data_IF_794261734221
#
_entry.id   IF_794261734221
#
_cell.length_a   1.000
_cell.length_b   1.000
_cell.length_c   1.000
_cell.angle_alpha   90.00
_cell.angle_beta   90.00
_cell.angle_gamma   90.00
#
_symmetry.space_group_name_H-M   'P 1'
#
loop_
_entity.id
_entity.type
_entity.pdbx_description
1 polymer ?
#
# COMPACT_ATOMS: atom_id res chain seq x y z
N UNK A 1 -7.71 -41.40 -10.13
CA UNK A 1 -6.38 -42.45 -9.63
C UNK A 1 -6.73 -41.88 -8.08
N UNK A 2 -7.39 -42.59 -6.80
CA UNK A 2 -7.44 -42.64 -5.70
C UNK A 2 -6.46 -42.43 -4.97
N UNK A 3 -6.47 -41.12 -3.73
CA UNK A 3 -5.41 -40.71 -2.91
C UNK A 3 -5.54 -41.53 -1.52
N UNK A 4 -4.97 -42.74 -1.18
CA UNK A 4 -5.13 -43.07 -0.19
C UNK A 4 -4.67 -42.24 1.18
N UNK A 5 -5.15 -42.19 2.22
CA UNK A 5 -5.30 -40.98 3.30
C UNK A 5 -4.14 -41.72 4.77
N UNK A 6 -3.47 -41.39 4.71
CA UNK A 6 -2.46 -41.47 6.17
C UNK A 6 -2.52 -40.03 6.81
N UNK A 7 -3.55 -39.78 7.95
CA UNK A 7 -3.26 -38.80 8.87
C UNK A 7 -2.01 -38.58 9.43
N UNK A 8 -1.12 -37.49 10.01
CA UNK A 8 -0.39 -37.74 10.94
C UNK A 8 -0.49 -35.64 11.38
N UNK A 9 -1.14 -35.59 12.11
CA UNK A 9 -0.52 -34.06 12.96
C UNK A 9 -1.33 -32.88 12.15
N UNK A 10 -2.22 -31.74 13.07
CA UNK A 10 -3.14 -31.08 12.26
C UNK A 10 -2.92 -29.95 13.02
N UNK A 11 -2.39 -28.82 12.24
CA UNK A 11 -2.72 -27.58 12.81
C UNK A 11 -3.99 -27.36 11.93
N UNK A 12 -4.99 -26.05 12.47
CA UNK A 12 -6.36 -25.59 11.57
C UNK A 12 -6.19 -25.57 10.15
N UNK A 13 -6.83 -26.68 9.88
CA UNK A 13 -7.23 -26.44 7.91
C UNK A 13 -7.74 -25.39 7.00
N UNK A 14 -8.24 -24.67 8.39
CA UNK A 14 -8.97 -23.55 7.62
C UNK A 14 -8.53 -22.28 6.30
N UNK A 15 -6.77 -22.42 6.70
CA UNK A 15 -6.52 -20.94 6.11
C UNK A 15 -5.53 -21.89 4.83
N UNK A 16 -5.73 -21.55 3.82
CA UNK A 16 -4.40 -22.18 2.68
C UNK A 16 -4.13 -20.97 1.91
N UNK A 17 -2.50 -20.84 2.03
CA UNK A 17 -2.00 -20.21 1.27
C UNK A 17 -1.38 -20.33 0.17
N UNK A 18 -1.63 -19.60 -0.79
CA UNK A 18 -1.06 -19.77 -2.17
C UNK A 18 -0.66 -18.46 -2.68
N UNK A 19 0.55 -18.61 -3.10
CA UNK A 19 1.71 -18.16 -3.63
C UNK A 19 2.01 -17.84 -4.89
N UNK A 20 1.86 -16.70 -5.53
CA UNK A 20 2.92 -16.44 -6.55
C UNK A 20 3.63 -16.87 -6.88
N UNK A 21 3.81 -18.30 -7.16
CA UNK A 21 4.97 -19.24 -7.35
C UNK A 21 5.29 -18.93 -9.08
N UNK A 22 6.44 -18.25 -9.41
CA UNK A 22 6.81 -18.14 -10.70
C UNK A 22 7.60 -19.67 -10.83
N UNK A 23 7.05 -20.49 -10.71
CA UNK A 23 7.74 -22.00 -11.58
C UNK A 23 6.77 -21.96 -12.90
N UNK A 24 7.33 -22.33 -13.82
CA UNK A 24 7.18 -22.64 -15.07
C UNK A 24 8.21 -21.37 -16.27
N UNK A 25 9.04 -22.79 -16.94
CA UNK A 25 9.76 -21.89 -18.04
C UNK A 25 9.37 -21.02 -18.75
N UNK A 26 7.70 -20.61 -19.04
CA UNK A 26 6.95 -20.20 -19.79
C UNK A 26 6.55 -18.47 -18.90
N UNK A 27 7.05 -18.60 -17.71
CA UNK A 27 6.84 -17.09 -16.76
C UNK A 27 8.25 -16.86 -16.92
N UNK A 28 9.38 -17.05 -17.56
CA UNK A 28 9.88 -16.27 -17.06
C UNK A 28 10.47 -15.81 -18.66
N UNK A 29 9.69 -16.04 -19.58
CA UNK A 29 9.75 -15.16 -21.12
C UNK A 29 8.43 -14.26 -21.20
N UNK A 30 7.42 -14.65 -20.15
CA UNK A 30 6.32 -13.47 -20.08
C UNK A 30 6.67 -12.16 -19.26
N UNK A 31 7.35 -12.72 -17.81
CA UNK A 31 7.84 -11.35 -16.73
C UNK A 31 9.04 -10.95 -17.63
N UNK A 32 10.06 -11.67 -18.60
CA UNK A 32 10.87 -10.64 -19.30
C UNK A 32 10.24 -9.76 -20.44
N UNK A 33 9.18 -10.30 -21.07
CA UNK A 33 8.24 -9.69 -21.83
C UNK A 33 7.89 -8.68 -21.54
N UNK A 34 7.24 -8.66 -20.49
CA UNK A 34 6.39 -7.52 -19.60
C UNK A 34 7.13 -6.22 -19.26
N UNK A 35 8.32 -6.87 -18.81
CA UNK A 35 9.59 -5.79 -18.78
C UNK A 35 9.60 -4.74 -19.89
N UNK A 36 10.26 -5.99 -21.02
CA UNK A 36 10.44 -5.37 -22.60
C UNK A 36 10.09 -4.91 -23.10
N UNK A 37 8.31 -4.99 -23.34
CA UNK A 37 7.28 -4.33 -23.70
C UNK A 37 7.25 -2.85 -22.67
N UNK A 38 7.35 -2.70 -21.56
CA UNK A 38 7.08 -1.23 -20.80
C UNK A 38 8.71 -0.51 -21.22
N UNK A 39 9.54 -0.94 -21.21
CA UNK A 39 10.37 -0.37 -21.56
C UNK A 39 10.28 0.35 -23.21
N UNK A 40 9.98 -0.14 -24.11
CA UNK A 40 9.51 0.03 -25.41
C UNK A 40 8.17 1.54 -25.08
N UNK A 41 7.30 0.99 -24.29
CA UNK A 41 6.64 2.35 -24.12
C UNK A 41 6.36 3.13 -23.81
N UNK A 42 7.55 3.10 -22.52
CA UNK A 42 7.99 5.06 -22.38
C UNK A 42 9.15 5.33 -23.25
N UNK A 43 9.98 5.35 -24.10
CA UNK A 43 10.56 5.23 -25.23
C UNK A 43 9.69 6.30 -26.60
N UNK A 44 8.16 5.52 -26.45
CA UNK A 44 7.45 5.89 -27.73
C UNK A 44 6.38 7.30 -26.98
N UNK A 45 6.50 7.18 -25.47
CA UNK A 45 5.29 8.01 -25.58
C UNK A 45 5.85 9.66 -24.56
N UNK A 46 7.64 9.49 -25.13
CA UNK A 46 8.19 10.97 -25.12
C UNK A 46 8.06 12.16 -26.74
N UNK A 47 7.26 11.51 -27.77
CA UNK A 47 6.64 12.30 -29.00
C UNK A 47 5.39 12.45 -29.13
N UNK A 48 4.50 13.30 -27.81
CA UNK A 48 3.24 13.35 -28.19
C UNK A 48 3.43 14.97 -27.74
N UNK A 49 3.32 16.18 -28.73
CA UNK A 49 2.21 17.27 -28.69
C UNK A 49 1.47 17.85 -27.48
N UNK A 50 2.14 19.01 -27.09
CA UNK A 50 1.33 20.05 -26.75
C UNK A 50 0.03 20.58 -26.57
N UNK A 51 -1.03 20.62 -25.68
CA UNK A 51 -2.36 21.43 -25.90
C UNK A 51 -2.28 22.90 -25.19
N UNK A 52 -2.86 23.68 -26.11
CA UNK A 52 -3.19 25.03 -25.19
C UNK A 52 -4.14 25.15 -24.12
N UNK A 53 -4.09 26.30 -23.10
CA UNK A 53 -4.60 26.81 -22.36
C UNK A 53 -5.83 27.60 -22.61
N UNK A 54 -6.51 26.84 -21.66
CA UNK A 54 -8.04 27.62 -21.84
C UNK A 54 -8.52 27.52 -20.25
N UNK A 55 -9.05 28.92 -19.56
CA UNK A 55 -8.67 29.26 -18.57
C UNK A 55 -10.77 29.08 -18.02
N UNK A 56 -11.22 28.16 -17.76
CA UNK A 56 -12.70 28.53 -17.04
C UNK A 56 -12.37 28.95 -15.46
N UNK A 57 -13.18 30.07 -15.22
CA UNK A 57 -12.87 30.37 -13.86
C UNK A 57 -14.48 29.74 -13.47
N UNK A 58 -14.52 29.42 -12.08
CA UNK A 58 -15.80 28.96 -11.44
C UNK A 58 -15.89 30.16 -9.93
N UNK A 59 -17.10 30.53 -10.12
CA UNK A 59 -17.24 31.21 -8.87
C UNK A 59 -17.78 30.65 -7.55
N UNK A 60 -17.31 31.17 -5.81
CA UNK A 60 -18.02 29.86 -5.30
C UNK A 60 -18.73 31.37 -4.23
N UNK A 61 -20.00 30.64 -3.65
CA UNK A 61 -20.68 31.73 -3.41
C UNK A 61 -20.43 31.62 -1.84
N UNK A 62 -20.47 32.71 -0.60
CA UNK A 62 -20.45 32.96 0.34
C UNK A 62 -21.34 31.77 1.65
N UNK A 63 -20.86 31.59 2.65
CA UNK A 63 -21.11 30.55 3.65
C UNK A 63 -22.53 31.83 4.53
N UNK A 64 -23.82 30.90 4.90
CA UNK A 64 -24.74 31.11 5.41
C UNK A 64 -24.32 31.73 6.96
N UNK A 65 -24.73 32.39 7.87
CA UNK A 65 -24.51 33.25 8.74
C UNK A 65 -25.65 32.26 10.03
N UNK A 66 -25.35 31.96 10.98
CA UNK A 66 -26.45 31.67 11.97
C UNK A 66 -25.87 32.87 13.49
N UNK A 67 -27.16 32.81 13.83
CA UNK A 67 -27.65 33.90 15.08
C UNK A 67 -27.05 33.52 15.95
N UNK A 68 -26.44 34.61 17.13
CA UNK A 68 -26.61 34.80 18.34
C UNK A 68 -27.65 34.37 19.05
N UNK A 69 -27.82 33.90 20.12
CA UNK A 69 -28.43 33.63 21.27
C UNK A 69 -27.25 34.03 22.34
N UNK A 70 -27.89 35.47 23.32
CA UNK A 70 -27.14 35.66 24.43
C UNK A 70 -28.16 35.66 25.22
N UNK A 71 -27.10 35.17 26.40
CA UNK A 71 -27.52 35.88 27.80
C UNK A 71 -26.38 36.15 28.94
N UNK A 72 -27.08 37.25 29.38
CA UNK A 72 -26.23 37.57 30.55
C UNK A 72 -25.61 37.30 31.77
N UNK A 73 -24.57 37.64 31.94
CA UNK A 73 -23.84 37.85 33.29
C UNK A 73 -22.82 38.75 33.63
N UNK A 74 -23.10 40.35 34.17
CA UNK A 74 -22.02 41.35 34.49
C UNK A 74 -21.55 40.43 35.96
N UNK A 75 -20.17 40.63 36.41
CA UNK A 75 -19.68 41.38 37.05
C UNK A 75 -17.85 41.17 37.06
N UNK A 76 -17.30 41.74 37.45
CA UNK A 76 -16.01 42.01 38.16
C UNK A 76 -14.74 41.93 36.90
N UNK A 77 -14.45 43.28 36.60
CA UNK A 77 -12.93 43.71 36.18
C UNK A 77 -12.52 43.51 37.27
N UNK A 78 -11.69 43.23 38.03
CA UNK A 78 -10.28 43.37 38.72
C UNK A 78 -9.49 42.01 38.40
N UNK A 79 -8.10 42.34 38.70
CA UNK A 79 -7.17 41.14 38.52
C UNK A 79 -6.71 40.89 37.18
N UNK A 80 -6.63 41.34 36.51
CA UNK A 80 -4.92 41.88 35.88
C UNK A 80 -4.24 41.95 36.14
N UNK A 81 -2.77 41.81 35.48
CA UNK A 81 -1.39 42.09 36.62
C UNK A 81 -1.17 41.12 37.63
N UNK A 82 -0.83 40.00 37.72
CA UNK A 82 -0.09 39.00 38.09
C UNK A 82 -0.09 37.52 37.18
N UNK A 83 -1.06 37.16 36.73
CA UNK A 83 -0.88 35.68 35.40
C UNK A 83 0.18 35.54 34.26
N UNK A 84 0.81 36.85 34.19
CA UNK A 84 2.03 37.13 32.88
C UNK A 84 3.01 36.55 33.21
N UNK A 85 3.54 36.25 34.27
CA UNK A 85 4.93 35.62 34.85
C UNK A 85 4.38 34.12 35.22
N UNK A 86 3.33 33.25 34.55
CA UNK A 86 3.88 31.76 35.09
C UNK A 86 3.24 31.21 33.98
N UNK A 87 3.44 31.90 32.52
CA UNK A 87 3.06 30.62 31.59
C UNK A 87 4.40 30.53 31.01
N UNK A 88 5.90 30.46 31.18
CA UNK A 88 6.79 30.60 30.87
C UNK A 88 7.98 28.95 31.02
N UNK A 89 6.98 28.34 32.52
CA UNK A 89 7.61 27.38 33.07
C UNK A 89 7.28 25.95 32.79
N UNK A 90 6.21 25.52 31.29
CA UNK A 90 5.62 24.23 31.34
C UNK A 90 5.48 23.95 29.67
N UNK A 91 6.29 23.94 29.25
CA UNK A 91 6.58 23.40 27.44
C UNK A 91 8.03 22.43 27.25
N UNK A 92 9.05 22.05 28.17
CA UNK A 92 10.26 21.60 28.38
C UNK A 92 10.02 20.03 28.61
N UNK A 93 10.20 19.38 28.14
CA UNK A 93 9.94 17.93 28.88
C UNK A 93 9.10 17.05 27.50
N UNK A 94 9.59 16.52 26.65
CA UNK A 94 9.43 15.03 26.02
C UNK A 94 10.60 14.77 24.90
N UNK A 95 11.50 14.06 25.70
CA UNK A 95 12.44 13.21 25.21
C UNK A 95 12.70 14.37 23.71
N UNK A 96 13.49 14.68 23.32
CA UNK A 96 14.95 14.15 22.16
C UNK A 96 16.32 14.59 23.22
N UNK A 97 16.88 13.08 22.93
CA UNK A 97 18.05 12.93 23.18
C UNK A 97 18.96 13.85 22.19
N UNK A 98 19.60 14.72 22.82
CA UNK A 98 20.77 15.45 21.72
C UNK A 98 22.40 14.88 22.30
N UNK A 99 22.58 14.15 21.33
CA UNK A 99 24.30 13.84 21.39
C UNK A 99 24.96 14.84 20.25
N UNK A 100 25.50 15.15 20.69
CA UNK A 100 27.03 16.13 20.30
C UNK A 100 26.85 16.19 18.48
N UNK A 101 27.17 17.42 17.80
CA UNK A 101 27.37 17.78 16.62
C UNK A 101 28.06 17.00 15.56
N UNK A 102 27.67 16.02 14.58
CA UNK A 102 28.51 15.41 13.63
C UNK A 102 28.28 16.22 12.29
N UNK A 103 29.21 17.23 11.95
CA UNK A 103 28.83 17.79 10.83
C UNK A 103 28.98 16.88 9.80
N UNK A 104 27.70 16.79 9.17
CA UNK A 104 27.48 16.34 7.70
C UNK A 104 26.49 15.05 7.37
N UNK A 105 25.09 16.06 7.58
CA UNK A 105 24.22 15.11 7.68
C UNK A 105 23.36 14.13 6.27
N UNK A 106 23.88 13.25 6.39
CA UNK A 106 23.48 12.13 5.30
C UNK A 106 21.95 12.31 4.86
N UNK A 107 21.76 11.90 3.42
CA UNK A 107 20.02 11.69 2.91
C UNK A 107 19.28 11.14 4.05
N UNK A 108 18.15 11.52 4.19
CA UNK A 108 17.11 11.02 4.23
C UNK A 108 16.33 9.97 2.82
N UNK A 109 16.06 9.23 3.95
CA UNK A 109 15.27 8.30 3.68
C UNK A 109 13.62 7.96 4.59
N UNK A 110 12.63 8.18 3.90
CA UNK A 110 11.43 8.08 4.64
C UNK A 110 11.22 7.16 4.62
N UNK A 111 9.87 6.47 6.09
CA UNK A 111 8.98 5.50 5.85
C UNK A 111 7.83 6.44 6.30
N UNK A 112 6.44 6.30 5.85
CA UNK A 112 5.42 6.61 6.35
C UNK A 112 4.39 5.48 6.30
N UNK A 113 3.76 5.40 7.77
CA UNK A 113 3.37 4.45 7.54
C UNK A 113 2.81 4.51 9.41
N UNK A 114 1.19 3.15 9.12
CA UNK A 114 0.59 3.48 10.42
C UNK A 114 1.27 2.84 11.61
N UNK A 115 1.48 3.10 12.54
CA UNK A 115 1.92 2.52 13.94
C UNK A 115 0.41 2.12 14.52
N UNK A 116 -0.65 2.06 13.87
CA UNK A 116 -1.62 1.60 14.62
C UNK A 116 -2.83 0.55 14.14
N UNK A 117 -3.91 -0.08 14.32
CA UNK A 117 -4.74 -0.71 13.82
C UNK A 117 -4.04 -2.57 13.24
N UNK A 118 -4.91 -2.88 12.24
CA UNK A 118 -4.41 -4.15 11.85
C UNK A 118 -3.73 -4.28 10.82
N UNK A 119 -2.82 -3.10 10.18
CA UNK A 119 -1.40 -2.78 9.76
C UNK A 119 -0.35 -2.73 10.55
N UNK A 120 -0.01 -2.24 11.48
CA UNK A 120 0.78 -1.98 12.92
C UNK A 120 2.06 -3.26 12.47
N UNK A 121 1.98 -4.38 12.68
CA UNK A 121 2.87 -5.01 12.73
C UNK A 121 3.07 -5.06 11.21
N UNK A 122 2.67 -5.16 10.23
CA UNK A 122 3.48 -5.03 8.99
C UNK A 122 4.44 -3.54 8.69
N UNK A 123 3.75 -2.59 8.97
CA UNK A 123 4.12 -1.71 9.03
C UNK A 123 5.37 -1.45 9.66
N UNK A 124 5.04 -1.55 10.73
CA UNK A 124 6.99 -2.18 11.93
C UNK A 124 7.75 -2.83 10.72
N UNK A 125 7.05 -4.44 11.18
CA UNK A 125 8.29 -4.60 10.13
C UNK A 125 8.61 -4.75 9.01
N UNK A 126 7.71 -3.83 7.90
CA UNK A 126 8.83 -2.72 6.96
C UNK A 126 9.97 -1.93 7.16
N UNK A 127 9.08 -0.82 7.78
CA UNK A 127 10.40 0.00 8.24
C UNK A 127 11.61 -0.32 8.90
N UNK A 128 11.67 -1.34 10.11
CA UNK A 128 12.31 -2.33 10.44
C UNK A 128 13.62 -3.08 9.50
N UNK A 129 12.48 -3.46 8.35
CA UNK A 129 13.53 -3.84 7.26
C UNK A 129 14.34 -2.61 6.07
N UNK A 130 13.77 -1.85 5.96
CA UNK A 130 14.26 -0.79 5.78
C UNK A 130 15.62 -0.43 6.36
N UNK A 131 15.68 -0.38 7.25
CA UNK A 131 16.61 0.24 8.24
C UNK A 131 17.78 -0.91 8.43
N UNK A 132 17.14 -1.72 8.66
CA UNK A 132 18.60 -3.30 8.00
C UNK A 132 18.97 -3.37 7.11
N UNK A 133 18.14 -2.99 5.69
CA UNK A 133 18.41 -3.04 4.04
C UNK A 133 19.72 -1.77 4.09
N UNK A 134 19.23 -0.43 4.51
CA UNK A 134 20.12 0.48 4.58
C UNK A 134 21.64 0.38 5.18
N UNK A 135 21.63 -0.14 6.87
CA UNK A 135 22.56 -0.90 7.64
C UNK A 135 23.24 -1.04 6.60
N UNK A 136 23.14 -2.18 6.18
CA UNK A 136 23.82 -3.31 5.27
C UNK A 136 25.02 -2.96 4.16
N UNK A 137 24.31 -1.92 3.41
CA UNK A 137 24.77 -1.23 2.38
C UNK A 137 25.72 -0.11 2.82
N UNK A 138 25.27 0.38 3.99
CA UNK A 138 26.05 1.23 4.97
C UNK A 138 27.86 0.80 5.36
N UNK A 139 27.27 -0.33 6.10
CA UNK A 139 28.57 -1.57 6.43
C UNK A 139 29.70 -2.19 5.47
N UNK A 140 29.23 -1.75 4.43
CA UNK A 140 29.70 -2.13 2.88
C UNK A 140 30.04 -1.08 2.32
N UNK A 141 30.59 0.02 2.71
CA UNK A 141 31.15 1.58 2.05
C UNK A 141 30.16 2.10 1.61
N UNK A 142 28.96 2.09 1.83
CA UNK A 142 27.49 2.76 1.08
C UNK A 142 27.32 4.13 2.03
N UNK A 143 26.58 5.16 1.32
CA UNK A 143 26.63 6.26 1.65
C UNK A 143 25.95 6.40 3.21
N UNK A 144 26.20 7.61 4.06
CA UNK A 144 25.64 7.97 5.04
C UNK A 144 23.64 8.27 5.07
N UNK A 145 23.15 7.62 5.35
CA UNK A 145 21.60 7.84 5.23
C UNK A 145 20.92 7.50 6.95
N UNK A 146 19.89 8.40 6.86
CA UNK A 146 19.04 8.72 7.78
C UNK A 146 17.55 7.77 7.87
N UNK A 147 17.58 6.56 8.82
CA UNK A 147 16.07 6.18 8.53
C UNK A 147 14.92 7.22 9.34
N UNK A 148 14.25 7.47 8.46
CA UNK A 148 12.98 8.41 9.77
C UNK A 148 11.43 7.92 9.22
N UNK A 149 11.31 7.28 10.37
CA UNK A 149 10.00 6.34 10.75
C UNK A 149 8.49 7.45 11.14
N UNK A 150 7.35 7.73 10.49
CA UNK A 150 6.22 8.51 10.88
C UNK A 150 4.85 8.01 10.77
N UNK A 151 4.17 8.06 11.86
CA UNK A 151 3.20 7.69 12.05
C UNK A 151 2.07 7.99 10.67
N UNK A 152 1.41 7.21 10.13
CA UNK A 152 0.25 7.38 9.30
C UNK A 152 -1.13 6.95 9.89
N UNK A 153 -1.42 6.74 11.55
CA UNK A 153 -2.31 6.38 11.95
C UNK A 153 -3.76 7.00 11.59
N UNK A 154 -4.54 6.86 10.97
CA UNK A 154 -5.56 7.48 11.65
C UNK A 154 -6.22 7.38 13.22
N UNK A 155 -6.47 8.31 14.43
CA UNK A 155 -6.94 8.15 15.73
C UNK A 155 -7.82 7.22 16.17
N UNK A 156 -8.92 6.52 15.01
CA UNK A 156 -9.99 5.52 14.97
C UNK A 156 -9.47 4.20 14.40
N UNK A 157 -7.85 4.09 14.17
CA UNK A 157 -7.52 3.20 14.03
C UNK A 157 -8.11 2.23 12.08
N UNK A 158 -8.80 3.26 11.76
CA UNK A 158 -9.67 2.95 10.15
C UNK A 158 -8.60 2.52 9.36
N UNK A 159 -7.55 3.13 9.34
CA UNK A 159 -6.54 2.62 8.39
C UNK A 159 -5.25 3.74 8.37
N UNK A 160 -5.45 4.57 7.28
CA UNK A 160 -4.30 5.95 7.07
C UNK A 160 -4.82 6.98 7.52
N UNK A 161 -4.54 7.86 7.88
CA UNK A 161 -5.14 9.49 8.15
C UNK A 161 -4.56 10.21 6.90
N UNK A 162 -5.54 10.81 6.14
CA UNK A 162 -5.08 11.32 4.73
C UNK A 162 -4.22 12.81 5.63
N UNK A 163 -4.69 13.54 6.27
CA UNK A 163 -4.32 15.04 7.09
C UNK A 163 -3.20 14.60 7.66
N UNK A 164 -3.05 13.57 8.35
CA UNK A 164 -1.42 13.05 9.27
C UNK A 164 -0.21 12.67 7.90
N UNK A 165 -0.97 12.08 6.95
CA UNK A 165 0.11 12.02 5.36
C UNK A 165 0.72 13.03 5.37
N UNK A 166 -0.38 14.20 4.69
CA UNK A 166 -0.16 15.36 4.40
C UNK A 166 0.61 16.18 5.45
N UNK A 167 0.34 16.16 6.80
CA UNK A 167 1.53 16.75 7.41
C UNK A 167 2.89 16.02 7.73
N UNK A 168 2.89 14.50 7.09
CA UNK A 168 4.16 13.98 7.40
C UNK A 168 4.80 14.46 6.08
N UNK A 169 4.40 14.80 4.63
CA UNK A 169 5.38 15.35 4.07
C UNK A 169 5.53 16.79 3.62
N UNK A 170 4.73 17.12 4.25
CA UNK A 170 5.01 18.66 4.53
C UNK A 170 6.35 18.86 5.24
N UNK A 171 6.25 18.04 6.47
CA UNK A 171 7.28 18.34 7.42
C UNK A 171 8.64 17.62 6.85
N UNK A 172 8.67 16.45 6.76
CA UNK A 172 9.76 15.92 5.48
C UNK A 172 10.42 17.27 4.24
N UNK A 173 9.78 17.54 3.68
CA UNK A 173 10.36 18.96 2.63
C UNK A 173 10.27 19.77 2.98
N UNK A 174 9.77 20.26 4.24
CA UNK A 174 10.43 21.24 4.63
C UNK A 174 12.10 20.99 5.34
N UNK A 175 12.36 19.80 5.98
CA UNK A 175 13.75 19.71 6.09
C UNK A 175 15.00 19.60 5.68
N UNK A 176 14.39 20.20 4.00
CA UNK A 176 15.36 20.20 2.77
C UNK A 176 16.28 18.87 2.62
N UNK A 177 16.03 17.96 3.52
CA UNK A 177 17.14 16.69 2.99
C UNK A 177 16.35 15.37 2.33
N UNK A 178 15.26 15.38 2.22
CA UNK A 178 14.59 13.75 1.84
C UNK A 178 14.72 13.94 0.56
N UNK A 179 15.81 12.67 0.71
CA UNK A 179 15.88 12.24 -1.04
C UNK A 179 15.04 11.35 -1.47
N UNK A 180 14.70 10.34 -0.86
CA UNK A 180 13.68 9.52 -1.45
C UNK A 180 12.34 9.02 -0.11
N UNK A 181 11.60 8.71 -0.58
CA UNK A 181 9.97 8.09 0.48
C UNK A 181 9.83 7.12 -0.36
N UNK A 182 10.06 5.92 0.71
CA UNK A 182 10.06 4.67 0.78
C UNK A 182 8.49 4.34 1.54
N UNK A 183 7.34 4.48 0.49
CA UNK A 183 5.84 4.11 0.51
C UNK A 183 5.55 3.81 1.22
N UNK A 184 4.19 4.42 1.25
CA UNK A 184 3.08 3.61 2.42
C UNK A 184 2.66 2.13 2.35
N UNK A 185 2.07 1.88 3.12
CA UNK A 185 2.08 0.54 3.11
C UNK A 185 0.42 0.14 2.73
N UNK A 186 -0.31 1.34 2.02
CA UNK A 186 -1.71 1.40 1.59
C UNK A 186 -1.98 2.28 0.48
N UNK A 187 -2.65 2.53 -0.51
CA UNK A 187 -3.06 3.15 -1.73
C UNK A 187 -3.14 4.42 -1.65
N UNK A 188 -4.24 4.99 -0.01
CA UNK A 188 -4.92 6.11 0.36
C UNK A 188 -3.29 7.12 0.56
N UNK A 189 -2.82 6.75 1.64
CA UNK A 189 -1.44 7.37 1.67
C UNK A 189 -0.98 7.83 0.68
N UNK A 190 -0.34 6.51 -0.25
CA UNK A 190 0.49 7.10 -1.51
C UNK A 190 0.06 8.26 -2.51
N UNK A 191 -1.24 7.84 -2.51
CA UNK A 191 -2.32 9.31 -3.29
C UNK A 191 -2.42 10.78 -2.96
N UNK A 192 -2.16 10.52 -1.12
CA UNK A 192 -2.13 11.95 -0.35
C UNK A 192 -0.64 11.85 -1.11
N UNK A 193 0.79 11.51 -0.44
CA UNK A 193 1.73 11.59 -0.70
C UNK A 193 2.51 12.03 -2.06
N UNK A 194 2.01 11.22 -3.13
CA UNK A 194 2.90 11.28 -4.15
C UNK A 194 2.66 12.59 -5.38
N UNK A 195 1.17 13.45 -5.08
CA UNK A 195 1.52 14.60 -5.97
C UNK A 195 2.47 15.37 -5.30
N UNK A 196 2.56 15.47 -3.73
CA UNK A 196 3.19 16.39 -3.38
C UNK A 196 4.97 16.20 -3.41
N UNK A 197 5.22 14.88 -3.38
CA UNK A 197 6.65 14.56 -3.57
C UNK A 197 7.05 14.39 -4.61
N UNK A 198 6.15 14.45 -5.62
CA UNK A 198 6.41 14.94 -6.97
C UNK A 198 6.18 15.98 -7.49
N UNK A 199 5.88 17.23 -6.65
CA UNK A 199 6.31 18.58 -7.11
C UNK A 199 7.56 18.98 -6.60
N UNK A 200 7.94 18.49 -5.35
CA UNK A 200 9.26 18.77 -4.97
C UNK A 200 10.33 17.60 -5.86
N UNK A 201 10.09 16.88 -6.57
CA UNK A 201 10.99 15.98 -7.36
C UNK A 201 11.50 14.95 -6.56
N UNK A 202 11.06 14.33 -5.42
CA UNK A 202 11.11 13.26 -4.55
C UNK A 202 10.67 12.31 -4.72
N UNK A 203 11.91 11.12 -5.64
CA UNK A 203 11.03 9.98 -5.26
C UNK A 203 10.57 9.27 -4.66
N UNK A 204 10.10 8.40 -5.22
CA UNK A 204 8.63 7.57 -4.24
C UNK A 204 9.30 5.75 -4.61
N UNK A 205 9.73 5.00 -3.72
CA UNK A 205 10.17 3.45 -3.90
C UNK A 205 8.72 2.78 -3.38
N UNK A 206 8.37 2.13 -3.72
CA UNK A 206 6.40 1.30 -2.54
C UNK A 206 6.91 -0.10 -3.04
N UNK A 207 5.86 -0.85 -2.01
CA UNK A 207 6.53 -2.23 -2.02
C UNK A 207 4.73 -2.92 -1.70
N UNK A 208 4.09 -2.27 -0.89
CA UNK A 208 2.74 -2.80 -0.65
C UNK A 208 1.37 -2.48 -1.35
N UNK A 209 0.97 -0.72 -1.58
CA UNK A 209 -0.15 -0.35 -1.82
C UNK A 209 -0.45 -1.11 -3.63
N UNK A 210 -1.42 -1.31 -3.96
CA UNK A 210 -2.06 -2.34 -4.86
C UNK A 210 -2.34 -1.26 -6.42
N UNK A 211 -2.83 0.04 -5.70
CA UNK A 211 -3.97 0.29 -6.68
C UNK A 211 -3.02 0.72 -8.34
N UNK A 212 -3.49 0.42 -9.32
CA UNK A 212 -2.90 0.14 -11.12
C UNK A 212 -2.70 1.71 -11.48
N UNK A 213 -3.38 2.36 -10.86
CA UNK A 213 -3.23 4.07 -11.46
C UNK A 213 -2.33 4.77 -10.70
N UNK A 214 -1.36 4.63 -10.26
CA UNK A 214 -0.31 4.67 -10.04
C UNK A 214 0.76 5.03 -11.10
N UNK A 215 0.66 3.68 -11.97
CA UNK A 215 1.73 3.60 -12.78
C UNK A 215 1.35 3.01 -14.19
N UNK A 216 0.25 2.85 -14.42
CA UNK A 216 0.12 2.03 -15.53
C UNK A 216 -1.28 2.69 -15.93
N UNK A 217 -1.61 2.92 -17.13
CA UNK A 217 -2.67 3.13 -18.38
C UNK A 217 -3.84 1.72 -18.23
N UNK A 218 -4.68 1.32 -18.04
CA UNK A 218 -5.26 0.41 -18.73
C UNK A 218 -6.58 -0.08 -17.20
N UNK A 219 -6.73 -0.97 -17.08
CA UNK A 219 -7.90 -2.11 -16.57
C UNK A 219 -7.45 -1.49 -14.77
N UNK A 220 -8.61 -1.25 -14.22
CA UNK A 220 -8.31 -0.49 -12.64
C UNK A 220 -8.16 0.76 -11.90
N UNK A 221 -7.55 1.58 -13.17
CA UNK A 221 -7.59 2.84 -13.16
C UNK A 221 -8.33 3.26 -12.68
N UNK A 222 -9.08 4.62 -11.68
CA UNK A 222 -9.70 5.36 -11.34
C UNK A 222 -9.77 6.56 -12.70
N UNK A 223 -11.05 7.52 -12.70
CA UNK A 223 -10.95 8.69 -13.47
C UNK A 223 -9.18 9.86 -12.84
N UNK A 224 -8.57 10.19 -14.07
CA UNK A 224 -7.68 11.13 -14.22
C UNK A 224 -6.32 10.66 -13.59
N UNK A 225 -6.18 9.23 -13.41
CA UNK A 225 -5.14 8.33 -13.50
C UNK A 225 -4.39 8.16 -14.36
N UNK A 226 -2.99 7.94 -14.54
CA UNK A 226 -2.41 8.00 -13.47
C UNK A 226 -1.69 9.82 -13.27
N UNK A 227 -2.56 10.20 -14.65
CA UNK A 227 -1.71 12.10 -14.53
C UNK A 227 -1.98 12.73 -13.29
N UNK A 228 -3.13 12.94 -12.38
CA UNK A 228 -3.42 13.50 -10.96
C UNK A 228 -2.26 13.53 -10.31
N UNK A 229 -1.33 11.85 -9.96
CA UNK A 229 -0.21 11.77 -9.56
C UNK A 229 0.79 12.14 -9.26
N UNK A 230 0.81 12.56 -10.78
CA UNK A 230 2.61 13.55 -11.28
C UNK A 230 1.86 14.83 -11.88
N UNK A 231 2.05 15.92 -11.04
CA UNK A 231 1.59 17.18 -11.35
C UNK A 231 3.10 17.85 -11.92
N UNK A 232 3.86 17.18 -12.03
CA UNK A 232 4.97 18.36 -12.78
C UNK A 232 5.26 17.43 -14.28
N UNK A 233 4.16 16.60 -14.23
CA UNK A 233 4.48 15.33 -15.51
C UNK A 233 5.53 14.19 -15.62
N UNK A 234 6.99 14.18 -14.42
CA UNK A 234 7.73 13.02 -14.34
C UNK A 234 7.17 11.84 -13.48
N UNK A 235 7.30 11.05 -14.06
CA UNK A 235 7.20 9.77 -13.31
C UNK A 235 8.16 9.35 -12.22
N UNK A 236 7.78 10.01 -10.67
CA UNK A 236 8.31 9.83 -9.87
C UNK A 236 8.48 8.49 -8.71
N UNK A 237 7.49 7.46 -9.12
CA UNK A 237 7.61 6.14 -8.41
C UNK A 237 7.90 4.97 -8.84
N UNK A 238 8.13 4.11 -8.48
CA UNK A 238 9.25 3.05 -8.75
C UNK A 238 8.28 1.86 -8.03
N UNK A 239 8.62 0.48 -8.46
CA UNK A 239 7.61 -0.56 -7.32
C UNK A 239 8.52 -1.57 -7.14
N UNK A 240 8.31 -2.03 -5.85
CA UNK A 240 9.41 -2.99 -5.44
C UNK A 240 8.64 -4.85 -6.05
N UNK A 241 7.46 -4.09 -6.15
CA UNK A 241 6.43 -5.70 -6.57
C UNK A 241 4.94 -5.16 -7.32
N UNK A 242 4.89 -6.24 -8.63
CA UNK A 242 3.64 -5.85 -8.99
C UNK A 242 2.23 -5.32 -8.43
N UNK A 243 1.87 -4.39 -8.69
CA UNK A 243 0.58 -3.81 -8.50
C UNK A 243 -1.17 -4.75 -8.82
N UNK A 244 -2.05 -4.54 -8.25
CA UNK A 244 -3.10 -5.49 -7.90
C UNK A 244 -3.48 -6.12 -9.03
N UNK A 245 -3.79 -5.79 -10.75
CA UNK A 245 -3.73 -6.40 -11.74
C UNK A 245 -2.91 -7.55 -11.53
N UNK A 246 -2.09 -7.81 -11.61
CA UNK A 246 -1.68 -9.51 -11.35
C UNK A 246 -1.95 -10.04 -10.03
N UNK A 247 -2.43 -9.40 -8.58
CA UNK A 247 -3.31 -10.04 -7.71
C UNK A 247 -4.30 -10.71 -7.99
N UNK A 248 -5.40 -9.74 -8.83
CA UNK A 248 -6.90 -9.77 -9.18
C UNK A 248 -6.67 -10.97 -10.49
N UNK A 249 -5.70 -10.97 -11.69
CA UNK A 249 -5.97 -12.15 -12.15
C UNK A 249 -5.90 -13.26 -11.42
N UNK A 250 -4.79 -13.46 -10.85
CA UNK A 250 -4.53 -14.90 -10.01
C UNK A 250 -5.95 -15.21 -9.60
N UNK A 251 -6.97 -14.23 -8.75
CA UNK A 251 -7.85 -14.31 -8.11
C UNK A 251 -9.15 -14.75 -9.16
N UNK A 252 -8.58 -14.53 -10.38
CA UNK A 252 -10.29 -14.64 -11.11
C UNK A 252 -9.61 -16.17 -11.21
N UNK A 253 -8.68 -16.62 -11.75
CA UNK A 253 -7.82 -17.94 -12.29
C UNK A 253 -8.25 -19.21 -11.33
N UNK A 254 -7.90 -18.73 -10.10
CA UNK A 254 -8.28 -19.22 -8.84
C UNK A 254 -10.01 -19.07 -8.77
N UNK A 255 -10.88 -18.52 -8.95
CA UNK A 255 -12.30 -18.72 -9.32
C UNK A 255 -12.86 -19.58 -10.14
N UNK A 256 -11.88 -19.69 -11.68
CA UNK A 256 -12.77 -20.48 -12.88
C UNK A 256 -11.97 -22.06 -11.99
N UNK A 257 -10.82 -21.79 -11.36
CA UNK A 257 -10.68 -23.52 -10.88
C UNK A 257 -11.47 -24.34 -10.03
N UNK A 258 -11.83 -23.41 -9.09
CA UNK A 258 -13.14 -23.58 -8.08
C UNK A 258 -14.31 -23.99 -8.51
N UNK A 259 -14.40 -23.33 -9.72
CA UNK A 259 -15.96 -23.97 -10.29
C UNK A 259 -16.92 -22.77 -10.27
N UNK A 260 -16.83 -22.05 -9.17
CA UNK A 260 -17.72 -21.15 -9.02
C UNK A 260 -19.08 -20.90 -9.93
N UNK A 261 -20.21 -20.82 -8.91
CA UNK A 261 -21.37 -20.56 -9.91
C UNK A 261 -22.04 -19.12 -9.97
N UNK A 262 -21.37 -18.49 -8.27
CA UNK A 262 -21.28 -17.26 -8.25
C UNK A 262 -20.26 -16.74 -7.86
N UNK A 263 -19.62 -15.09 -8.08
CA UNK A 263 -18.86 -14.45 -8.42
C UNK A 263 -18.96 -13.35 -7.32
N UNK A 264 -18.33 -12.43 -6.51
CA UNK A 264 -18.89 -11.39 -5.50
C UNK A 264 -17.19 -10.68 -5.29
N UNK A 265 -17.33 -9.26 -5.59
CA UNK A 265 -16.21 -8.76 -4.95
C UNK A 265 -17.07 -7.87 -4.39
N UNK A 266 -16.16 -7.32 -3.24
CA UNK A 266 -16.93 -6.82 -2.06
C UNK A 266 -15.48 -5.45 -1.60
N UNK A 267 -15.96 -4.42 -2.08
CA UNK A 267 -15.11 -3.42 -1.54
C UNK A 267 -15.22 -2.39 -0.43
N UNK A 268 -14.05 -2.43 0.37
CA UNK A 268 -14.19 -1.42 1.57
C UNK A 268 -14.30 0.47 1.20
N UNK A 269 -14.65 0.36 0.29
CA UNK A 269 -14.52 1.62 -0.60
C UNK A 269 -13.22 2.58 -0.44
N UNK A 270 -12.29 1.85 -0.46
CA UNK A 270 -10.97 2.42 0.15
C UNK A 270 -10.04 2.51 -1.40
N UNK A 271 -9.34 3.36 -2.20
CA UNK A 271 -8.30 3.39 -3.12
C UNK A 271 -8.17 2.29 -3.45
N UNK A 272 -7.55 1.11 -2.55
CA UNK A 272 -6.93 0.19 -2.60
C UNK A 272 -8.09 -0.90 -3.15
N UNK A 273 -9.40 -1.38 -2.40
CA UNK A 273 -10.46 -1.70 -2.96
C UNK A 273 -11.45 -1.35 -3.90
N UNK A 274 -11.47 -0.15 -4.38
CA UNK A 274 -11.67 0.06 -5.82
C UNK A 274 -11.22 -0.33 -6.92
N UNK A 275 -9.86 -0.01 -6.41
CA UNK A 275 -8.75 -0.72 -8.31
C UNK A 275 -8.92 -1.56 -7.89
N UNK A 276 -8.80 -2.47 -6.80
CA UNK A 276 -8.66 -4.24 -6.82
C UNK A 276 -10.21 -4.53 -7.56
N UNK A 277 -10.86 -4.03 -7.30
CA UNK A 277 -12.75 -4.06 -7.66
C UNK A 277 -12.46 -4.12 -9.16
N UNK A 278 -12.01 -2.72 -9.67
CA UNK A 278 -11.99 -2.76 -11.31
C UNK A 278 -11.26 -3.57 -12.03
N UNK A 279 -10.01 -4.03 -11.54
CA UNK A 279 -8.88 -5.15 -11.95
C UNK A 279 -9.27 -6.32 -11.84
N UNK A 280 -10.37 -6.50 -10.94
CA UNK A 280 -10.92 -7.99 -10.80
C UNK A 280 -11.84 -7.96 -12.25
N UNK A 281 -13.25 -6.79 -11.81
CA UNK A 281 -14.05 -7.06 -13.14
C UNK A 281 -13.06 -7.43 -14.24
N UNK A 282 -12.25 -6.94 -14.74
CA UNK A 282 -11.50 -6.70 -16.36
C UNK A 282 -10.63 -8.35 -16.29
N UNK A 283 -10.11 -8.78 -15.21
CA UNK A 283 -9.71 -9.90 -14.77
C UNK A 283 -10.61 -10.96 -15.31
N UNK A 284 -11.63 -10.95 -14.84
CA UNK A 284 -12.88 -11.89 -14.70
C UNK A 284 -13.54 -12.42 -15.67
N UNK A 285 -13.71 -10.97 -17.03
CA UNK A 285 -13.63 -10.98 -17.99
C UNK A 285 -12.95 -11.98 -18.92
N UNK A 286 -11.69 -11.53 -18.78
CA UNK A 286 -10.57 -12.27 -19.49
C UNK A 286 -10.12 -13.36 -18.93
N UNK A 287 -10.96 -13.94 -18.22
CA UNK A 287 -10.87 -15.54 -17.70
C UNK A 287 -11.94 -16.13 -17.85
N UNK A 288 -13.17 -15.69 -18.65
CA UNK A 288 -14.26 -16.14 -19.50
C UNK A 288 -15.63 -16.44 -17.93
N UNK A 289 -14.93 -15.56 -16.42
CA UNK A 289 -16.34 -15.87 -15.90
C UNK A 289 -17.70 -15.30 -15.94
N UNK A 290 -18.51 -15.67 -15.29
CA UNK A 290 -19.98 -14.48 -15.47
C UNK A 290 -19.48 -13.35 -14.46
N UNK A 291 -20.16 -12.01 -15.08
CA UNK A 291 -19.74 -11.00 -13.94
C UNK A 291 -20.11 -11.22 -12.81
N UNK A 292 -18.89 -10.60 -12.20
CA UNK A 292 -19.43 -11.00 -10.31
C UNK A 292 -20.02 -9.59 -9.72
N UNK A 293 -21.29 -10.35 -9.00
CA UNK A 293 -21.95 -9.45 -8.25
C UNK A 293 -21.10 -8.23 -7.19
N UNK A 294 -20.94 -7.17 -7.61
CA UNK A 294 -19.97 -6.51 -7.15
C UNK A 294 -20.64 -5.28 -6.12
N UNK A 295 -20.27 -5.15 -5.30
CA UNK A 295 -21.01 -4.32 -3.68
C UNK A 295 -19.25 -3.55 -2.98
N UNK A 296 -19.67 -2.43 -2.86
CA UNK A 296 -18.88 -1.16 -2.07
C UNK A 296 -19.56 -0.50 -1.09
N UNK A 297 -18.54 -0.75 0.44
CA UNK A 297 -19.58 -0.23 1.35
C UNK A 297 -19.69 0.98 1.45
N UNK A 298 -20.45 1.62 1.58
CA UNK A 298 -20.98 3.32 1.28
C UNK A 298 -21.33 3.86 2.88
N UNK A 299 -21.47 2.56 4.08
CA UNK A 299 -21.97 3.25 5.39
C UNK A 299 -22.93 2.49 5.62
N UNK A 300 -22.86 2.69 7.19
CA UNK A 300 -23.76 1.80 7.81
C UNK A 300 -23.02 0.21 8.93
N UNK A 301 -24.03 -0.45 9.14
CA UNK A 301 -23.47 -1.74 9.75
C UNK A 301 -23.20 -2.64 8.47
N UNK A 302 -21.79 -3.18 8.88
CA UNK A 302 -20.90 -3.53 7.53
C UNK A 302 -21.58 -4.85 7.77
N UNK A 303 -21.12 -5.54 8.74
CA UNK A 303 -21.99 -7.26 9.10
C UNK A 303 -22.88 -7.82 8.59
N UNK A 304 -23.97 -6.70 8.55
CA UNK A 304 -25.48 -7.51 8.66
C UNK A 304 -25.87 -7.21 6.81
N UNK A 305 -25.25 -6.04 6.39
CA UNK A 305 -24.92 -6.21 4.62
C UNK A 305 -24.22 -6.88 4.34
N UNK A 306 -23.27 -7.46 4.46
CA UNK A 306 -22.88 -8.41 3.78
C UNK A 306 -22.98 -9.75 3.97
N UNK A 307 -23.33 -9.99 5.35
CA UNK A 307 -24.33 -11.37 5.37
C UNK A 307 -25.34 -11.66 4.77
N UNK A 308 -26.21 -10.79 4.62
CA UNK A 308 -27.68 -10.55 3.54
C UNK A 308 -26.97 -10.77 2.09
N UNK A 309 -26.29 -10.22 1.56
CA UNK A 309 -25.79 -9.77 -0.07
C UNK A 309 -25.12 -11.48 -0.16
N UNK A 310 -24.24 -11.86 1.00
CA UNK A 310 -23.48 -13.21 0.59
C UNK A 310 -24.56 -14.61 0.97
N UNK A 311 -25.31 -14.11 1.86
CA UNK A 311 -26.42 -15.16 1.95
C UNK A 311 -27.64 -15.63 0.81
N UNK A 312 -27.64 -14.67 -0.18
CA UNK A 312 -28.14 -14.29 -1.35
C UNK A 312 -27.97 -15.30 -2.62
N UNK A 313 -26.54 -15.14 -2.57
CA UNK A 313 -25.81 -15.73 -3.73
C UNK A 313 -25.85 -17.08 -3.74
N UNK A 314 -26.27 -18.01 -5.21
CA UNK A 314 -25.89 -19.12 -5.26
C UNK A 314 -24.57 -19.68 -5.32
N UNK A 315 -24.85 -21.04 -4.50
CA UNK A 315 -23.40 -22.13 -4.53
C UNK A 315 -22.86 -22.77 -5.67
N UNK A 316 -21.72 -23.26 -6.02
CA UNK A 316 -20.33 -22.78 -5.30
C UNK A 316 -20.35 -21.77 -5.14
N UNK A 317 -19.90 -20.39 -3.80
CA UNK A 317 -19.67 -18.87 -3.91
C UNK A 317 -18.22 -19.09 -3.81
N UNK A 318 -17.56 -17.97 -4.69
CA UNK A 318 -16.38 -17.37 -4.27
C UNK A 318 -16.45 -15.60 -4.44
N UNK A 319 -15.84 -15.37 -3.49
CA UNK A 319 -15.87 -13.78 -2.80
C UNK A 319 -14.06 -13.31 -3.06
N UNK A 320 -14.04 -12.17 -3.75
CA UNK A 320 -12.93 -10.92 -3.45
C UNK A 320 -13.20 -9.88 -2.38
N UNK A 321 -12.63 -10.07 -0.96
CA UNK A 321 -12.36 -9.13 -0.26
C UNK A 321 -11.45 -7.87 -0.82
N UNK A 322 -11.65 -7.35 -1.80
CA UNK A 322 -10.91 -6.06 -1.85
C UNK A 322 -10.80 -4.73 -0.91
N UNK A 323 -9.67 -5.09 -0.15
CA UNK A 323 -9.24 -4.07 0.82
C UNK A 323 -7.96 -3.16 0.88
N UNK A 324 -8.20 -2.34 1.09
CA UNK A 324 -6.70 -1.47 1.79
C UNK A 324 -6.10 -2.13 3.23
N UNK A 325 -6.75 -2.51 3.65
CA UNK A 325 -6.49 -3.05 5.34
C UNK A 325 -7.43 -1.77 6.26
N UNK A 326 -6.80 -1.58 7.35
CA UNK A 326 -7.52 -0.70 8.45
C UNK A 326 -8.24 -2.24 9.14
N UNK A 327 -8.74 -1.16 10.61
CA UNK A 327 -10.26 -1.76 10.36
C UNK A 327 -11.10 -1.95 10.26
N UNK A 328 -11.51 -0.78 8.91
CA UNK A 328 -12.45 -1.48 7.76
C UNK A 328 -12.34 -2.64 7.02
N UNK A 329 -11.17 -2.29 6.33
CA UNK A 329 -10.92 -4.01 5.83
C UNK A 329 -10.80 -5.15 6.54
N UNK A 330 -10.59 -5.39 7.26
CA UNK A 330 -9.96 -6.38 8.53
C UNK A 330 -11.90 -6.69 9.09
N UNK A 331 -12.81 -5.85 9.16
CA UNK A 331 -14.18 -5.79 9.54
C UNK A 331 -14.74 -7.13 8.40
N UNK A 332 -14.46 -6.19 7.34
CA UNK A 332 -15.42 -6.65 5.55
C UNK A 332 -14.63 -8.08 5.30
N UNK A 333 -13.08 -8.42 5.69
CA UNK A 333 -12.91 -9.27 5.21
C UNK A 333 -13.73 -10.69 6.63
N UNK A 334 -13.65 -10.19 7.97
CA UNK A 334 -14.39 -10.66 8.91
C UNK A 334 -15.44 -11.30 8.41
N UNK A 335 -16.64 -10.41 7.91
CA UNK A 335 -17.85 -10.55 7.49
C UNK A 335 -17.65 -11.45 6.70
N UNK A 336 -16.80 -11.26 5.35
CA UNK A 336 -17.10 -11.96 4.27
C UNK A 336 -16.70 -13.71 4.91
N UNK A 337 -15.86 -13.70 5.34
CA UNK A 337 -15.19 -14.94 5.88
C UNK A 337 -15.98 -15.72 6.88
N UNK A 338 -17.32 -15.01 7.28
CA UNK A 338 -17.69 -15.52 8.39
C UNK A 338 -19.24 -16.19 7.76
N UNK A 339 -19.82 -15.03 6.72
CA UNK A 339 -21.09 -14.83 5.79
C UNK A 339 -21.09 -15.96 4.65
N UNK A 340 -19.69 -15.99 3.91
CA UNK A 340 -19.54 -17.05 2.75
C UNK A 340 -19.58 -18.82 3.72
N UNK A 341 -20.49 -18.97 4.28
CA UNK A 341 -20.41 -20.59 4.85
C UNK A 341 -20.05 -21.31 3.55
N UNK A 342 -19.13 -22.00 3.79
CA UNK A 342 -18.67 -23.11 2.96
C UNK A 342 -18.21 -22.72 1.40
N UNK A 343 -18.13 -21.89 1.27
CA UNK A 343 -17.84 -20.78 0.26
C UNK A 343 -15.98 -20.26 0.30
N UNK A 344 -15.33 -20.05 -0.39
CA UNK A 344 -14.48 -19.41 -0.50
C UNK A 344 -14.01 -17.89 -0.64
N UNK A 345 -13.34 -17.70 0.02
CA UNK A 345 -12.86 -15.96 0.38
C UNK A 345 -11.37 -15.72 -0.26
N UNK A 346 -11.32 -14.91 -0.84
CA UNK A 346 -10.20 -14.54 -1.45
C UNK A 346 -9.80 -13.07 -0.95
N UNK A 347 -8.67 -13.14 -0.15
CA UNK A 347 -8.37 -11.48 0.42
C UNK A 347 -6.99 -11.94 -0.19
N UNK A 348 -6.39 -9.89 0.23
CA UNK A 348 -4.40 -9.71 -0.09
C UNK A 348 -4.12 -9.53 1.23
N UNK A 349 -2.55 -10.05 0.89
CA UNK A 349 -1.86 -9.78 2.83
C UNK A 349 -1.84 -8.17 2.94
N UNK A 350 -2.78 -7.88 3.08
CA UNK A 350 -2.78 -6.38 3.86
C UNK A 350 -3.13 -6.97 5.33
N UNK A 351 -3.12 -7.90 6.21
CA UNK A 351 -2.76 -7.93 7.45
C UNK A 351 -2.48 -8.62 8.23
N UNK A 352 -1.83 -7.91 9.27
CA UNK A 352 -0.33 -8.52 10.63
C UNK A 352 -1.50 -9.74 11.02
N UNK A 353 -0.18 -10.58 12.02
CA UNK A 353 -0.73 -11.92 11.88
C UNK A 353 -1.78 -12.01 13.71
N UNK A 354 -1.95 -11.04 14.25
CA UNK A 354 -3.60 -10.82 14.85
C UNK A 354 -4.54 -10.66 14.09
N UNK A 355 -4.65 -9.52 13.10
CA UNK A 355 -5.74 -9.69 12.20
C UNK A 355 -6.25 -10.80 11.51
N UNK A 356 -5.36 -11.76 11.45
CA UNK A 356 -5.84 -12.76 10.43
C UNK A 356 -6.23 -13.81 11.13
N UNK A 357 -5.32 -13.85 12.70
CA UNK A 357 -6.51 -14.80 13.68
C UNK A 357 -7.32 -14.49 14.14
N UNK A 358 -7.64 -13.23 13.89
CA UNK A 358 -9.37 -12.85 14.42
C UNK A 358 -10.33 -13.41 13.57
N UNK A 359 -9.74 -13.02 12.14
CA UNK A 359 -10.55 -13.71 11.03
C UNK A 359 -10.57 -14.90 10.84
N UNK A 360 -9.56 -15.92 11.06
CA UNK A 360 -9.35 -17.44 11.18
C UNK A 360 -10.46 -17.96 11.93
N UNK A 361 -10.65 -17.58 13.08
CA UNK A 361 -11.60 -17.86 14.51
C UNK A 361 -12.90 -17.72 14.51
N UNK A 362 -13.53 -16.59 13.45
CA UNK A 362 -14.70 -15.77 12.59
C UNK A 362 -15.06 -16.82 11.49
N UNK A 363 -14.35 -17.46 10.85
CA UNK A 363 -14.21 -18.07 9.27
C UNK A 363 -15.01 -19.18 9.54
N UNK A 364 -16.39 -19.24 8.68
CA UNK A 364 -17.06 -20.49 8.23
C UNK A 364 -16.76 -20.65 6.81
N UNK A 365 -15.80 -20.03 5.72
CA UNK A 365 -15.34 -20.26 4.12
C UNK A 365 -13.71 -20.77 4.69
N UNK A 366 -13.76 -20.91 3.40
CA UNK A 366 -12.25 -21.02 3.32
C UNK A 366 -11.35 -19.57 3.22
N UNK A 367 -10.41 -19.21 3.96
CA UNK A 367 -10.38 -18.29 3.39
C UNK A 367 -8.80 -18.45 2.80
N UNK A 368 -8.34 -17.95 1.33
CA UNK A 368 -7.40 -17.95 0.62
C UNK A 368 -6.35 -16.32 0.63
N UNK A 369 -5.21 -16.50 1.06
CA UNK A 369 -4.40 -15.10 0.92
C UNK A 369 -3.63 -15.21 -0.13
N UNK A 370 -4.05 -14.10 -1.19
CA UNK A 370 -2.77 -13.68 -2.55
C UNK A 370 -1.51 -12.70 -1.91
N UNK A 371 -0.68 -12.97 -1.95
CA UNK A 371 0.77 -12.34 -2.09
C UNK A 371 1.57 -12.56 -3.08
N UNK A 372 2.88 -11.74 -2.63
CA UNK A 372 3.81 -11.94 -3.61
C UNK A 372 4.77 -12.46 -3.09
N UNK A 373 4.95 -12.58 -1.96
CA UNK A 373 5.66 -13.52 -0.70
C UNK A 373 5.30 -15.04 -0.82
N UNK A 374 6.17 -15.76 -0.22
CA UNK A 374 6.12 -17.32 -0.28
C UNK A 374 5.41 -17.59 0.83
N UNK A 375 5.15 -15.92 1.64
CA UNK A 375 4.25 -16.63 2.86
C UNK A 375 3.64 -14.89 2.83
N UNK A 376 2.35 -15.24 3.55
CA UNK A 376 2.01 -13.84 4.26
C UNK A 376 2.45 -13.37 5.32
N UNK A 377 2.38 -11.95 5.37
CA UNK A 377 3.04 -11.38 7.28
C UNK A 377 4.14 -10.94 7.20
N UNK A 378 4.76 -10.84 8.61
CA UNK A 378 5.31 -9.30 8.91
C UNK A 378 6.89 -9.68 8.43
N UNK A 379 7.36 -10.85 8.46
CA UNK A 379 8.53 -11.45 7.91
C UNK A 379 8.71 -11.37 6.15
N UNK A 380 7.50 -11.01 5.64
CA UNK A 380 7.58 -10.78 4.28
C UNK A 380 7.79 -9.07 3.97
N UNK A 381 6.91 -8.87 4.65
CA UNK A 381 7.33 -7.10 4.82
C UNK A 381 8.40 -6.35 4.97
N UNK A 382 9.14 -7.30 6.35
CA UNK A 382 10.42 -6.98 6.64
C UNK A 382 11.37 -7.10 5.74
N UNK A 383 11.06 -8.45 4.94
CA UNK A 383 12.37 -8.60 3.60
C UNK A 383 12.10 -7.73 2.75
N UNK A 384 11.08 -7.46 2.21
CA UNK A 384 10.30 -6.16 1.36
C UNK A 384 10.84 -4.70 1.66
N UNK A 385 10.81 -4.75 3.23
CA UNK A 385 11.64 -3.53 3.63
C UNK A 385 13.24 -3.51 3.52
N UNK A 386 14.04 -4.52 3.57
CA UNK A 386 15.26 -4.92 3.86
C UNK A 386 15.75 -4.34 2.02
N UNK A 387 15.17 -5.18 0.95
CA UNK A 387 14.69 -4.57 -0.53
C UNK A 387 14.94 -3.05 -1.08
N UNK A 388 13.72 -2.57 -0.14
CA UNK A 388 13.45 -0.88 0.26
C UNK A 388 14.90 -0.49 0.03
N UNK A 389 15.25 -0.61 1.54
CA UNK A 389 16.29 -0.42 2.02
C UNK A 389 17.53 -0.18 0.88
N UNK A 390 18.12 -1.46 0.71
CA UNK A 390 19.20 -1.74 -0.13
C UNK A 390 19.45 -0.98 -1.95
N UNK A 391 17.79 -0.76 -2.07
CA UNK A 391 17.58 -0.18 -3.57
C UNK A 391 17.68 1.32 -2.99
N UNK A 392 17.43 1.57 -2.03
CA UNK A 392 17.61 3.25 -1.45
C UNK A 392 19.27 3.78 -1.48
N UNK A 393 19.33 2.62 -0.59
CA UNK A 393 20.85 3.00 -0.06
C UNK A 393 22.14 3.09 -1.28
N UNK A 394 22.10 1.97 -2.04
CA UNK A 394 22.51 1.85 -3.61
C UNK A 394 22.35 3.06 -4.55
N UNK A 395 20.76 3.66 -5.10
CA UNK A 395 20.47 4.60 -5.85
C UNK A 395 21.50 5.93 -5.59
N UNK A 396 21.09 6.02 -4.07
CA UNK A 396 21.62 7.32 -3.49
C UNK A 396 23.30 6.90 -3.34
N UNK A 397 24.12 5.61 -3.77
CA UNK A 397 25.67 6.00 -3.63
C UNK A 397 25.87 6.53 -5.16
N UNK A 398 27.00 7.94 -4.22
CA UNK A 398 26.95 8.69 -5.13
C UNK A 398 28.92 8.49 -5.64
N UNK A 399 28.67 8.26 -7.33
CA UNK A 399 30.48 8.19 -7.61
C UNK A 399 31.03 9.44 -7.37
N UNK A 400 32.16 9.69 -7.29
CA UNK A 400 32.80 10.95 -7.45
C UNK A 400 32.56 11.91 -8.34
N UNK A 401 32.05 13.24 -8.30
CA UNK A 401 31.53 13.85 -9.16
C UNK A 401 30.35 13.49 -10.13
N UNK A 402 29.79 12.88 -9.06
CA UNK A 402 27.78 12.19 -9.52
C UNK A 402 27.42 13.91 -8.94
N UNK A 403 26.27 14.69 -9.96
CA UNK A 403 25.37 15.55 -9.81
C UNK A 403 24.19 14.58 -10.49
N UNK A 404 23.43 14.10 -9.64
CA UNK A 404 22.21 13.04 -9.97
C UNK A 404 21.22 13.58 -10.12
N UNK A 405 20.77 14.02 -11.72
CA UNK A 405 19.36 14.63 -11.93
C UNK A 405 18.37 13.57 -11.77
N UNK A 406 17.13 14.23 -11.31
CA UNK A 406 15.70 13.15 -10.73
C UNK A 406 15.71 11.66 -12.07
N UNK A 407 15.82 12.16 -13.39
CA UNK A 407 16.22 11.40 -14.12
C UNK A 407 17.16 9.87 -13.95
N UNK A 408 18.06 10.49 -13.88
CA UNK A 408 19.33 9.84 -13.61
C UNK A 408 18.93 8.81 -12.48
N UNK A 409 18.78 10.07 -11.02
CA UNK A 409 18.22 8.78 -9.97
C UNK A 409 17.04 7.64 -10.00
N UNK A 410 16.03 8.03 -10.51
CA UNK A 410 14.87 7.28 -11.28
C UNK A 410 15.20 6.36 -12.08
N UNK A 411 16.28 6.67 -12.69
CA UNK A 411 16.89 5.28 -13.90
C UNK A 411 17.76 3.91 -12.75
N UNK A 412 18.36 4.82 -12.11
CA UNK A 412 19.16 3.70 -11.24
C UNK A 412 18.17 2.69 -10.35
N UNK A 413 17.05 3.80 -9.62
CA UNK A 413 16.11 3.05 -8.96
C UNK A 413 15.74 2.14 -9.71
N UNK A 414 15.42 1.75 -10.64
CA UNK A 414 14.61 1.11 -11.40
C UNK A 414 15.28 -0.45 -11.65
N UNK A 415 16.99 0.18 -11.87
CA UNK A 415 17.87 -1.00 -12.29
C UNK A 415 18.10 -1.72 -10.55
N UNK A 416 18.03 -1.06 -9.56
CA UNK A 416 18.34 -1.37 -8.42
C UNK A 416 17.26 -2.36 -8.03
N UNK A 417 15.53 -2.01 -8.36
CA UNK A 417 14.65 -2.83 -8.33
C UNK A 417 15.22 -4.16 -9.09
N UNK A 418 14.82 -3.88 -10.26
CA UNK A 418 15.10 -5.05 -11.20
C UNK A 418 16.28 -6.01 -10.45
N UNK A 419 18.12 -5.58 -9.91
CA UNK A 419 18.97 -6.33 -9.64
C UNK A 419 18.44 -7.03 -8.49
N UNK A 420 17.18 -6.25 -7.60
CA UNK A 420 16.74 -6.91 -6.13
C UNK A 420 15.63 -8.06 -6.29
N UNK A 421 14.85 -8.27 -7.83
CA UNK A 421 14.24 -9.13 -7.72
C UNK A 421 14.97 -9.93 -8.66
N UNK A 422 15.55 -10.40 -9.29
CA UNK A 422 16.46 -10.83 -10.00
C UNK A 422 17.25 -11.66 -8.70
N UNK A 423 17.92 -11.34 -8.02
CA UNK A 423 18.67 -11.58 -6.79
C UNK A 423 17.49 -13.04 -5.86
N UNK A 424 16.58 -12.35 -5.66
CA UNK A 424 15.37 -12.85 -5.01
C UNK A 424 15.33 -14.27 -5.60
N UNK A 425 14.97 -14.09 -7.02
CA UNK A 425 14.60 -15.62 -8.08
C UNK A 425 16.04 -16.42 -7.94
N UNK A 426 17.31 -16.30 -7.96
CA UNK A 426 17.81 -16.88 -7.67
C UNK A 426 18.28 -17.56 -6.46
N UNK A 427 17.88 -16.90 -5.15
CA UNK A 427 18.10 -17.62 -3.84
C UNK A 427 17.24 -18.50 -3.79
N UNK A 428 16.12 -18.30 -4.47
CA UNK A 428 15.26 -19.32 -3.74
C UNK A 428 15.32 -21.01 -4.46
N UNK A 429 15.42 -21.53 -4.32
CA UNK A 429 15.52 -23.32 -4.85
C UNK A 429 14.25 -23.62 -5.69
N UNK A 430 14.78 -24.00 -7.04
CA UNK A 430 13.70 -24.18 -7.60
C UNK A 430 12.86 -25.25 -7.02
N UNK A 431 11.40 -25.50 -6.03
CA UNK A 431 10.95 -26.08 -5.58
C UNK A 431 10.47 -27.35 -6.41
N UNK A 432 10.98 -28.56 -6.42
CA UNK A 432 10.73 -29.45 -7.76
C UNK A 432 9.27 -29.53 -7.15
N UNK A 433 8.38 -29.62 -8.18
CA UNK A 433 6.86 -30.39 -7.84
C UNK A 433 7.09 -31.71 -7.64
N UNK A 434 5.97 -31.57 -5.73
CA UNK A 434 5.79 -33.04 -5.23
C UNK A 434 4.50 -33.24 -6.29
N UNK A 435 5.14 -34.51 -7.03
CA UNK A 435 3.73 -35.34 -7.69
C UNK A 435 2.70 -35.95 -6.27
#
# INVERSE_FOLDING_TARGET
>A
MPLDTSTHDRPNRRVQTWTVATTGKDSDAHVKRAYRQRARATEADSEVSSPTTTSLRVSVPPPVGHRRASAQGRAARTVALLAAAFAVALFTGCGSERVAARSEAGALVAVSAPARGPQAGLARAFATGVAEGVRRVQGHGGPALEVVRLDSSAPDGRGTDPEQVAANVATLLRRGRVRLYLGDLDSQATAVALPELNRAGVPVVTGAPGAVGFDAWGPGRLTGEPARYYPHGNRTLVRLVPNDSARTRLAAHLFARQRCRSSVVLSDGTLDGEAARLAFRAAARTAGLRAPTEWTYEGGRLDTAVAAELAAAPRPLCVLAATGGGARGLALLASAAAAASGGVVVAFDRFDARARALVARRARSRVLVVTWFRSPGEDAYRELGRRAGRVAARALAARPGDRLSLAGLMERLRRETEREALSSLRAAPLARPRD
#
